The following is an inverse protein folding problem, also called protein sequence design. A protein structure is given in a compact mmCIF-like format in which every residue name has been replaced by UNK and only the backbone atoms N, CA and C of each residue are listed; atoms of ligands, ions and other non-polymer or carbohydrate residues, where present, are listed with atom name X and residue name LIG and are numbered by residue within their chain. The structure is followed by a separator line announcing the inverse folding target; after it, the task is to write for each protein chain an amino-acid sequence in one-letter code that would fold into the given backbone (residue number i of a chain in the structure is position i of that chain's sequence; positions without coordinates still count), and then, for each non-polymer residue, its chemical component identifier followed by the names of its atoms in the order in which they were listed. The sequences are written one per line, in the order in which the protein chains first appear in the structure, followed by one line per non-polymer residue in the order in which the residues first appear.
data_IF_307545486664
#
_entry.id   IF_307545486664
#
_cell.length_a   1.000
_cell.length_b   1.000
_cell.length_c   1.000
_cell.angle_alpha   90.00
_cell.angle_beta   90.00
_cell.angle_gamma   90.00
#
_symmetry.space_group_name_H-M   'P 1'
#
loop_
_entity.id
_entity.type
_entity.pdbx_description
1 polymer ?
#
# COMPACT_ATOMS: atom_id res chain seq x y z
N UNK A 1 -17.27 1.42 25.12
CA UNK A 1 -16.61 2.20 23.93
C UNK A 1 -15.48 1.83 23.75
N UNK A 2 -15.97 0.32 22.89
CA UNK A 2 -15.36 -1.11 22.69
C UNK A 2 -15.52 -1.76 21.52
N UNK A 3 -16.60 -1.32 20.77
CA UNK A 3 -16.88 -1.88 19.29
C UNK A 3 -15.96 -1.45 18.18
N UNK A 4 -15.25 -0.35 17.97
CA UNK A 4 -14.43 0.01 17.08
C UNK A 4 -13.11 -0.68 17.13
N UNK A 5 -12.68 -0.46 18.91
CA UNK A 5 -11.47 -1.31 19.12
C UNK A 5 -11.96 -3.09 18.87
N UNK A 6 -11.99 -3.47 19.18
CA UNK A 6 -13.06 -4.75 18.98
C UNK A 6 -13.00 -5.28 16.99
N UNK A 7 -13.90 -4.52 16.46
CA UNK A 7 -13.93 -4.45 15.05
C UNK A 7 -12.05 -4.42 14.45
N UNK A 8 -11.75 -3.66 14.81
CA UNK A 8 -9.72 -3.43 14.40
C UNK A 8 -9.07 -4.26 14.53
N UNK A 9 -9.44 -4.84 15.98
CA UNK A 9 -8.69 -6.29 16.43
C UNK A 9 -9.00 -7.33 15.20
N UNK A 10 -10.52 -7.99 15.34
CA UNK A 10 -10.64 -8.77 14.26
C UNK A 10 -10.24 -8.67 12.92
N UNK A 11 -10.50 -7.46 12.72
CA UNK A 11 -10.13 -7.19 10.91
C UNK A 11 -8.29 -7.42 11.12
N UNK A 12 -7.43 -7.05 12.11
CA UNK A 12 -6.24 -7.25 12.05
C UNK A 12 -5.55 -8.80 12.43
N UNK A 13 -6.88 -9.46 12.82
CA UNK A 13 -6.05 -10.79 13.32
C UNK A 13 -6.26 -11.60 12.59
N UNK A 14 -6.54 -11.45 11.07
CA UNK A 14 -6.95 -12.14 9.87
C UNK A 14 -7.26 -11.04 8.65
N UNK A 15 -6.04 -10.63 8.83
CA UNK A 15 -6.75 -9.25 7.01
C UNK A 15 -6.34 -9.60 6.18
N UNK A 16 -7.22 -9.38 5.16
CA UNK A 16 -7.06 -9.85 3.80
C UNK A 16 -6.59 -9.20 2.77
N UNK A 17 -6.19 -9.85 1.81
CA UNK A 17 -5.49 -9.39 0.22
C UNK A 17 -4.15 -9.09 0.94
N UNK A 18 -3.45 -9.19 1.91
CA UNK A 18 -2.12 -8.62 2.66
C UNK A 18 -1.11 -9.39 1.05
N UNK A 19 -0.05 -9.20 0.71
CA UNK A 19 0.82 -9.37 0.01
C UNK A 19 0.80 -8.56 -1.01
N UNK A 20 2.42 -8.91 -1.53
CA UNK A 20 2.43 -8.04 -2.92
C UNK A 20 1.80 -8.68 -3.95
N UNK A 21 1.24 -8.07 -5.30
CA UNK A 21 0.96 -8.92 -6.56
C UNK A 21 1.61 -8.98 -7.50
N UNK A 22 2.29 -9.71 -8.12
CA UNK A 22 3.14 -9.15 -9.01
C UNK A 22 3.26 -9.27 -10.61
N UNK A 23 1.15 -9.68 -10.80
CA UNK A 23 0.71 -9.23 -12.01
C UNK A 23 -0.31 -8.16 -12.14
N UNK A 24 0.50 -6.97 -10.91
CA UNK A 24 -0.88 -5.52 -10.75
C UNK A 24 -0.64 -5.10 -11.79
N UNK A 25 -1.55 -4.45 -12.67
CA UNK A 25 -1.70 -3.36 -13.64
C UNK A 25 -1.22 -1.98 -13.18
N UNK A 26 -1.39 -1.76 -11.87
CA UNK A 26 -1.07 -0.19 -11.17
C UNK A 26 -0.58 -0.62 -9.65
N UNK A 27 0.02 0.26 -9.45
CA UNK A 27 0.53 0.21 -8.24
C UNK A 27 0.40 1.93 -7.18
N UNK A 28 0.23 1.67 -6.29
CA UNK A 28 0.60 3.32 -5.29
C UNK A 28 0.91 2.91 -4.14
N UNK A 29 1.46 4.05 -3.80
CA UNK A 29 2.32 3.97 -2.53
C UNK A 29 2.12 5.13 -1.88
N UNK A 30 1.86 5.30 -0.55
CA UNK A 30 1.77 6.20 0.51
C UNK A 30 2.32 6.19 1.69
N UNK A 31 2.76 7.33 2.51
CA UNK A 31 3.66 7.29 3.50
C UNK A 31 3.88 8.31 4.26
N UNK A 32 3.85 8.68 5.61
CA UNK A 32 3.86 9.90 6.48
C UNK A 32 4.99 10.03 7.25
N UNK A 33 5.91 10.70 7.00
CA UNK A 33 7.19 10.84 7.81
C UNK A 33 6.41 10.87 9.30
N UNK A 34 5.47 11.52 9.93
CA UNK A 34 5.32 11.97 10.90
C UNK A 34 4.97 10.74 11.77
N UNK A 35 4.54 9.93 11.78
CA UNK A 35 3.97 8.58 12.18
C UNK A 35 5.00 7.14 12.15
N UNK A 36 5.82 7.77 10.18
CA UNK A 36 6.05 6.41 9.90
C UNK A 36 5.54 5.53 9.34
N UNK A 37 4.53 5.68 9.55
CA UNK A 37 3.52 4.43 8.78
C UNK A 37 3.59 4.77 7.07
N UNK A 38 3.71 3.60 6.22
CA UNK A 38 3.52 3.44 4.80
C UNK A 38 2.81 2.04 4.16
N UNK A 39 2.36 2.56 3.54
CA UNK A 39 1.23 1.75 2.75
C UNK A 39 1.57 1.63 1.10
N UNK A 40 1.69 0.25 0.15
CA UNK A 40 1.65 0.20 -0.77
C UNK A 40 0.82 -1.08 -0.94
N UNK A 41 -0.20 -0.52 -2.39
CA UNK A 41 -1.36 -1.42 -2.65
C UNK A 41 -1.39 -1.68 -4.34
N UNK A 42 -1.72 -2.68 -4.41
CA UNK A 42 -1.85 -3.52 -6.03
C UNK A 42 -3.11 -3.84 -6.61
N UNK A 43 -3.66 -3.00 -7.56
CA UNK A 43 -4.57 -2.98 -8.34
C UNK A 43 -4.75 -3.84 -9.76
N UNK A 44 -5.44 -5.30 -9.43
CA UNK A 44 -5.81 -5.72 -11.28
C UNK A 44 -6.81 -5.24 -11.69
N UNK A 45 -6.88 -4.64 -12.95
CA UNK A 45 -8.22 -4.29 -13.81
C UNK A 45 -8.44 -5.70 -14.47
N UNK A 46 -9.89 -5.70 -14.99
CA UNK A 46 -10.51 -6.78 -15.80
C UNK A 46 -11.54 -4.94 -16.57
N UNK A 47 -11.99 -5.56 -17.91
CA UNK A 47 -12.99 -5.42 -18.61
C UNK A 47 -14.43 -5.79 -18.31
N UNK A 48 -15.31 -5.19 -17.46
CA UNK A 48 -17.14 -5.50 -17.65
C UNK A 48 -17.57 -4.64 -18.18
N UNK A 49 -18.58 -4.82 -19.13
CA UNK A 49 -19.52 -3.89 -20.11
C UNK A 49 -19.29 -2.85 -20.40
N UNK A 50 -18.24 -2.37 -20.80
CA UNK A 50 -16.91 -1.87 -21.67
C UNK A 50 -16.38 -0.91 -20.59
N UNK A 51 -16.33 -1.00 -19.37
CA UNK A 51 -15.78 -0.42 -18.50
C UNK A 51 -14.59 -0.53 -17.52
N UNK A 52 -13.60 -0.60 -17.05
CA UNK A 52 -12.10 -0.54 -16.32
C UNK A 52 -12.67 -0.71 -15.05
N UNK A 53 -13.12 -2.43 -14.53
CA UNK A 53 -12.82 -2.45 -13.17
C UNK A 53 -11.97 -3.38 -12.51
N UNK A 54 -12.06 -3.24 -11.25
CA UNK A 54 -10.90 -3.48 -10.08
C UNK A 54 -11.35 -5.25 -9.85
N UNK A 55 -9.89 -5.80 -10.43
CA UNK A 55 -10.70 -7.65 -10.13
C UNK A 55 -9.99 -8.15 -8.97
N UNK A 56 -9.07 -7.64 -8.30
CA UNK A 56 -8.38 -7.98 -7.07
C UNK A 56 -7.03 -6.65 -6.62
N UNK A 57 -7.88 -6.24 -5.82
CA UNK A 57 -6.56 -5.64 -5.01
C UNK A 57 -6.01 -6.38 -3.73
N UNK A 58 -4.51 -6.01 -3.70
CA UNK A 58 -3.76 -6.26 -1.78
C UNK A 58 -2.80 -5.02 -1.98
N UNK A 59 -2.34 -5.66 -0.51
CA UNK A 59 -1.90 -4.86 0.11
C UNK A 59 -0.53 -5.08 0.69
N UNK A 60 0.46 -4.14 1.26
CA UNK A 60 1.31 -4.13 2.09
C UNK A 60 1.21 -3.00 3.08
N UNK A 61 1.32 -2.78 4.49
CA UNK A 61 1.37 -2.01 5.31
C UNK A 61 2.74 -1.96 6.19
N UNK A 62 3.37 -1.07 6.67
CA UNK A 62 4.76 -1.05 7.43
C UNK A 62 4.16 -0.03 8.59
N UNK A 63 3.64 0.05 10.36
CA UNK A 63 3.31 0.69 11.31
C UNK A 63 2.11 0.30 11.62
N UNK A 64 1.22 0.92 11.14
CA UNK A 64 0.03 1.36 12.44
C UNK A 64 -1.01 0.11 12.15
N UNK A 65 -0.89 -0.78 13.05
CA UNK A 65 -2.13 -1.63 13.80
C UNK A 65 -3.60 -1.49 12.74
N UNK A 66 -3.99 -0.12 12.80
CA UNK A 66 -5.53 0.50 12.44
C UNK A 66 -5.12 0.67 11.06
N UNK A 67 -3.80 0.89 10.37
CA UNK A 67 -4.01 1.49 8.67
C UNK A 67 -4.11 -0.42 8.89
N UNK A 68 -3.39 -1.29 8.96
CA UNK A 68 -3.61 -2.79 8.27
C UNK A 68 -5.22 -3.04 8.36
N UNK A 69 -5.67 -2.87 9.22
CA UNK A 69 -7.43 -3.03 9.57
C UNK A 69 -8.10 -2.69 8.44
N UNK A 70 -7.66 -1.05 8.27
CA UNK A 70 -8.83 0.08 7.45
C UNK A 70 -8.09 -0.92 5.92
N UNK A 71 -7.23 -0.96 5.50
CA UNK A 71 -6.42 -1.59 4.24
C UNK A 71 -7.26 -2.98 3.63
N UNK A 72 -6.94 -3.64 4.44
CA UNK A 72 -7.71 -4.91 4.80
C UNK A 72 -9.65 -4.67 4.26
N UNK A 73 -10.13 -3.74 4.81
CA UNK A 73 -10.94 -3.07 4.49
C UNK A 73 -11.37 -2.51 2.86
N UNK A 74 -10.69 -1.90 3.00
CA UNK A 74 -10.59 -1.03 1.52
C UNK A 74 -10.30 -2.37 0.09
N UNK A 75 -9.29 -3.37 0.43
CA UNK A 75 -9.11 -4.40 -0.44
C UNK A 75 -10.29 -4.69 -1.19
N UNK A 76 -11.25 -5.33 -0.20
CA UNK A 76 -12.86 -6.26 -0.48
C UNK A 76 -14.01 -5.35 -0.90
N UNK A 77 -13.50 -4.18 -0.50
CA UNK A 77 -14.36 -3.17 -0.69
C UNK A 77 -14.07 -2.32 -2.22
N UNK A 78 -12.99 -2.41 -2.74
CA UNK A 78 -12.70 -1.90 -4.31
C UNK A 78 -12.78 -3.15 -5.05
N UNK A 79 -13.25 -4.79 -4.32
CA UNK A 79 -13.32 -5.79 -5.62
C UNK A 79 -14.83 -5.18 -6.28
N UNK A 80 -14.40 -4.92 -7.99
CA UNK A 80 -15.98 -5.10 -8.59
C UNK A 80 -16.30 -3.68 -8.80
N UNK A 81 -15.41 -2.46 -8.23
CA UNK A 81 -15.69 -1.07 -8.36
C UNK A 81 -14.88 -0.75 -9.81
N UNK A 82 -15.53 -0.02 -10.17
CA UNK A 82 -15.21 0.77 -11.44
C UNK A 82 -14.11 1.46 -10.97
N UNK A 83 -13.09 1.92 -11.81
CA UNK A 83 -12.04 3.09 -11.68
C UNK A 83 -12.43 4.21 -11.38
N UNK A 84 -13.47 4.73 -11.52
CA UNK A 84 -14.28 6.15 -11.66
C UNK A 84 -14.71 6.20 -10.29
N UNK A 85 -15.57 4.98 -9.59
CA UNK A 85 -16.36 4.67 -7.89
C UNK A 85 -15.21 4.63 -7.02
N UNK A 86 -13.99 4.07 -7.58
CA UNK A 86 -12.96 4.12 -6.71
C UNK A 86 -12.03 5.08 -6.11
N UNK A 87 -12.13 6.41 -7.11
CA UNK A 87 -11.55 7.58 -7.38
C UNK A 87 -12.86 8.55 -6.26
N UNK A 88 -13.73 8.02 -6.12
CA UNK A 88 -14.58 9.02 -4.89
C UNK A 88 -14.83 8.45 -3.83
N UNK A 89 -13.96 6.99 -3.29
CA UNK A 89 -14.16 6.77 -2.17
C UNK A 89 -13.21 7.81 -1.20
N UNK A 90 -14.05 8.38 -0.01
CA UNK A 90 -13.35 8.77 1.06
C UNK A 90 -12.67 7.75 2.18
N UNK A 91 -11.98 8.74 3.13
CA UNK A 91 -11.20 7.91 3.77
C UNK A 91 -12.33 7.17 4.95
N UNK A 92 -13.45 7.68 5.06
CA UNK A 92 -14.90 7.26 5.89
C UNK A 92 -15.31 5.89 4.82
N UNK A 93 -15.27 5.90 3.97
CA UNK A 93 -15.74 4.86 3.02
C UNK A 93 -14.97 3.53 3.07
N UNK A 94 -13.48 3.43 2.77
CA UNK A 94 -12.67 3.03 2.92
C UNK A 94 -12.59 2.05 4.03
N UNK A 95 -12.88 2.62 5.31
CA UNK A 95 -12.90 1.57 6.83
C UNK A 95 -14.10 0.52 7.03
N UNK A 96 -14.93 0.76 5.78
CA UNK A 96 -16.10 -0.20 5.97
C UNK A 96 -16.97 -0.68 6.82
N UNK A 97 -16.94 -1.47 6.87
CA UNK A 97 -17.95 -2.02 8.38
C UNK A 97 -17.11 -1.72 9.85
N UNK A 98 -15.51 -1.28 9.59
CA UNK A 98 -14.85 -0.53 10.98
C UNK A 98 -16.00 0.87 11.43
N UNK A 99 -16.38 1.08 10.53
CA UNK A 99 -17.44 2.43 10.77
C UNK A 99 -15.87 3.68 11.00
N UNK A 100 -16.79 5.18 11.64
CA UNK A 100 -16.30 6.48 11.81
C UNK A 100 -14.52 6.02 12.84
N UNK A 101 -13.42 6.34 11.96
CA UNK A 101 -12.40 6.53 13.23
C UNK A 101 -12.36 7.45 13.90
N UNK A 102 -11.80 7.21 15.29
CA UNK A 102 -11.80 7.88 16.28
C UNK A 102 -10.87 9.41 16.07
N UNK A 103 -10.59 10.12 16.38
CA UNK A 103 -9.48 11.68 15.65
C UNK A 103 -8.48 10.89 15.22
N UNK A 104 -7.96 10.53 16.67
CA UNK A 104 -6.27 10.04 16.52
C UNK A 104 -6.02 9.61 15.66
N UNK A 105 -6.63 8.83 15.04
CA UNK A 105 -6.72 7.12 13.42
C UNK A 105 -7.05 7.77 12.70
N UNK A 106 -7.77 8.72 12.17
CA UNK A 106 -8.10 9.19 10.60
C UNK A 106 -7.33 9.42 9.87
N UNK A 107 -5.73 9.69 10.24
CA UNK A 107 -4.77 9.50 9.34
C UNK A 107 -4.46 8.31 8.91
N UNK A 108 -5.16 7.41 9.45
CA UNK A 108 -4.80 5.86 8.77
C UNK A 108 -5.35 5.93 7.67
N UNK A 109 -6.51 6.27 7.63
CA UNK A 109 -7.58 6.10 6.70
C UNK A 109 -6.89 6.98 5.57
N UNK A 110 -6.79 8.33 5.57
CA UNK A 110 -6.21 9.34 4.32
C UNK A 110 -4.63 8.23 4.15
N UNK A 111 -4.18 7.60 4.90
CA UNK A 111 -2.93 6.56 4.00
C UNK A 111 -3.66 6.14 3.07
N UNK A 112 -4.77 4.97 3.07
CA UNK A 112 -5.04 3.80 2.47
C UNK A 112 -5.53 4.82 1.35
N UNK A 113 -6.43 5.37 1.60
CA UNK A 113 -6.72 6.13 0.35
C UNK A 113 -5.97 7.03 -0.71
N UNK A 114 -4.64 7.45 0.09
CA UNK A 114 -3.42 8.64 -0.64
C UNK A 114 -2.92 7.44 -1.52
N UNK A 115 -2.75 6.20 -1.00
CA UNK A 115 -2.32 4.56 -1.76
C UNK A 115 -3.08 4.38 -2.84
N UNK A 116 -4.79 4.67 -2.92
CA UNK A 116 -5.79 3.89 -3.45
C UNK A 116 -5.59 4.92 -4.83
N UNK A 117 -5.36 6.67 -4.40
CA UNK A 117 -5.09 7.63 -5.63
C UNK A 117 -4.23 7.46 -6.39
N UNK A 118 -3.08 6.96 -5.75
CA UNK A 118 -1.74 7.23 -6.36
C UNK A 118 -1.25 5.95 -6.79
N UNK A 119 -2.37 4.64 -6.83
CA UNK A 119 -2.31 3.67 -7.76
C UNK A 119 -3.62 3.87 -8.80
N UNK A 120 -4.45 4.75 -8.57
CA UNK A 120 -5.35 5.43 -10.00
C UNK A 120 -4.82 6.32 -10.30
N UNK A 121 -3.52 7.12 -10.50
CA UNK A 121 -2.60 7.37 -11.21
C UNK A 121 -3.14 9.20 -10.59
N UNK A 122 -3.93 9.77 -9.61
CA UNK A 122 -4.23 11.06 -9.15
C UNK A 122 -2.63 11.29 -8.18
N UNK A 123 -2.18 11.90 -9.39
CA UNK A 123 -0.61 12.30 -8.13
C UNK A 123 -1.26 13.67 -7.51
N UNK A 124 -1.98 13.52 -6.15
CA UNK A 124 -1.90 14.57 -5.30
C UNK A 124 -0.41 14.88 -4.58
N UNK A 125 0.13 15.16 -5.00
CA UNK A 125 1.05 16.10 -4.22
C UNK A 125 2.02 15.62 -3.11
N UNK A 126 2.47 14.05 -3.22
CA UNK A 126 4.18 13.51 -3.00
C UNK A 126 4.52 11.97 -3.81
N UNK A 127 4.90 12.63 -4.53
CA UNK A 127 5.52 11.62 -5.99
C UNK A 127 7.03 10.84 -4.56
N UNK A 128 6.44 9.74 -4.13
CA UNK A 128 7.27 8.52 -4.06
C UNK A 128 7.68 8.40 -5.30
N UNK A 129 9.33 8.39 -5.83
CA UNK A 129 9.75 8.10 -7.05
C UNK A 129 9.47 6.63 -7.67
N UNK A 130 9.78 6.86 -8.88
CA UNK A 130 9.77 5.05 -9.45
C UNK A 130 9.27 3.95 -8.51
N UNK A 131 8.91 2.76 -8.11
CA UNK A 131 9.49 1.63 -7.35
C UNK A 131 10.64 1.39 -7.48
N UNK A 132 11.64 1.71 -6.68
CA UNK A 132 13.39 0.81 -6.54
C UNK A 132 12.56 -0.51 -7.35
N UNK A 133 13.71 -1.25 -7.83
CA UNK A 133 13.87 -2.41 -8.53
C UNK A 133 14.08 -3.26 -6.98
N UNK A 134 13.64 -4.42 -6.89
CA UNK A 134 13.60 -4.88 -5.76
C UNK A 134 15.08 -5.67 -5.47
N UNK A 135 15.38 -6.19 -4.23
CA UNK A 135 16.99 -6.44 -4.15
C UNK A 135 17.03 -7.50 -4.62
N UNK A 136 15.97 -8.54 -5.24
CA UNK A 136 15.94 -9.63 -6.37
C UNK A 136 16.66 -9.30 -7.54
N UNK A 137 15.90 -7.91 -8.00
CA UNK A 137 15.88 -7.88 -9.38
C UNK A 137 17.78 -6.63 -9.44
N UNK A 138 17.54 -6.31 -8.40
CA UNK A 138 18.93 -5.60 -8.23
C UNK A 138 20.42 -6.57 -8.02
N UNK A 139 19.78 -7.53 -7.40
CA UNK A 139 21.11 -8.75 -7.64
C UNK A 139 21.26 -9.40 -8.65
N UNK A 140 20.26 -9.54 -9.58
CA UNK A 140 20.47 -10.43 -10.97
C UNK A 140 20.62 -9.67 -11.91
N UNK A 141 20.43 -8.05 -12.05
CA UNK A 141 21.38 -7.28 -12.51
C UNK A 141 23.03 -7.81 -12.34
N UNK A 142 23.66 -8.15 -13.23
CA UNK A 142 25.01 -8.32 -13.48
C UNK A 142 25.70 -7.11 -13.20
N UNK A 143 26.03 -6.54 -12.26
CA UNK A 143 27.08 -5.72 -12.07
C UNK A 143 28.39 -5.78 -13.43
N UNK A 144 28.13 -4.88 -14.13
CA UNK A 144 29.92 -5.15 -15.70
C UNK A 144 30.89 -4.33 -14.78
N UNK A 145 31.33 -4.12 -13.21
CA UNK A 145 32.33 -3.47 -12.86
C UNK A 145 32.91 -4.08 -12.23
N UNK A 146 34.44 -3.50 -12.40
CA UNK A 146 35.93 -4.50 -12.01
C UNK A 146 35.40 -4.15 -10.94
N UNK A 147 35.31 -5.64 -9.68
CA UNK A 147 35.94 -5.36 -8.23
C UNK A 147 36.87 -5.33 -8.19
N UNK A 148 37.63 -4.05 -7.52
CA UNK A 148 39.29 -3.84 -7.44
C UNK A 148 39.09 -4.26 -6.01
N UNK A 149 39.71 -5.28 -5.25
CA UNK A 149 39.97 -5.51 -3.85
C UNK A 149 41.67 -4.78 -4.00
N UNK A 150 41.38 -3.77 -2.71
CA UNK A 150 42.78 -3.65 -2.65
C UNK A 150 42.67 -3.61 -1.14
N UNK A 151 43.96 -4.82 -0.99
CA UNK A 151 44.34 -5.23 0.74
C UNK A 151 44.72 -4.13 1.00
N UNK A 152 44.06 -4.30 2.59
CA UNK A 152 44.87 -2.95 3.66
C UNK A 152 46.04 -3.51 3.97
N UNK A 153 47.17 -2.78 4.05
CA UNK A 153 48.64 -3.55 4.82
C UNK A 153 48.11 -3.10 6.35
N UNK A 154 48.13 -3.95 6.62
CA UNK A 154 48.73 -3.92 8.66
C UNK A 154 49.78 -3.48 8.26
N UNK A 155 50.26 -2.45 8.79
CA UNK A 155 51.35 -1.70 9.42
C UNK A 155 50.84 0.22 9.70
N UNK A 156 50.90 0.11 10.96
CA UNK A 156 51.62 0.88 11.98
C UNK A 156 51.35 1.11 12.84
N UNK A 157 52.25 0.79 13.66
CA UNK A 157 52.46 0.68 15.64
C UNK A 157 53.28 1.61 15.52
#
# INVERSE_FOLDING_TARGET
MDDFEDKARQAMANPRNVGEMEDADAVGTAGSADCGDMLRMWLKFTEKDGRKVIDRASFQSFGCQTAIAVASMATELLKGKSVEDARNLSPDDLTGDLGPLPPMKIHCGELVEGALHNALGETAGNAVADPAPTLAQSLSARTTGTIRIVPLDEEEK
#
